data_IF_662160179397
#
_entry.id   IF_662160179397
#
_cell.length_a   1.000
_cell.length_b   1.000
_cell.length_c   1.000
_cell.angle_alpha   90.00
_cell.angle_beta   90.00
_cell.angle_gamma   90.00
#
_symmetry.space_group_name_H-M   'P 1'
#
loop_
_entity.id
_entity.type
_entity.pdbx_description
1 polymer ?
#
# COMPACT_ATOMS: atom_id res chain seq x y z
N UNK A 1 -18.56 -7.88 13.04
CA UNK A 1 -16.75 -7.87 13.11
C UNK A 1 -16.18 -9.26 13.33
N UNK A 2 -15.62 -9.38 12.07
CA UNK A 2 -14.97 -11.44 11.76
C UNK A 2 -13.66 -10.93 12.81
N UNK A 3 -13.05 -11.81 13.37
CA UNK A 3 -12.10 -12.40 14.25
C UNK A 3 -10.61 -11.32 13.37
N UNK A 4 -11.17 -11.48 11.79
CA UNK A 4 -9.64 -11.02 11.02
C UNK A 4 -9.68 -9.37 10.76
N UNK A 5 -10.98 -8.82 11.11
CA UNK A 5 -11.19 -7.57 11.37
C UNK A 5 -10.61 -6.69 12.39
N UNK A 6 -10.63 -7.40 13.51
CA UNK A 6 -10.02 -7.23 14.76
C UNK A 6 -8.58 -6.96 14.56
N UNK A 7 -8.00 -7.90 14.02
CA UNK A 7 -6.43 -7.80 12.96
C UNK A 7 -6.07 -7.02 12.58
N UNK A 8 -6.90 -6.41 11.50
CA UNK A 8 -6.73 -5.16 10.94
C UNK A 8 -6.63 -4.15 11.64
N UNK A 9 -7.81 -4.10 12.69
CA UNK A 9 -7.67 -2.51 12.92
C UNK A 9 -6.46 -2.44 14.12
N UNK A 10 -6.07 -3.43 14.51
CA UNK A 10 -4.81 -3.55 15.31
C UNK A 10 -3.51 -2.58 14.33
N UNK A 11 -3.84 -2.65 13.61
CA UNK A 11 -2.68 -2.00 12.75
C UNK A 11 -2.60 -0.48 12.94
N UNK A 12 -4.01 -0.11 13.07
CA UNK A 12 -4.10 1.44 13.10
C UNK A 12 -4.41 1.82 14.37
N UNK A 13 -3.61 1.26 15.45
CA UNK A 13 -3.23 2.05 16.60
C UNK A 13 -2.49 2.57 16.63
N UNK A 14 -2.80 4.03 16.81
CA UNK A 14 -1.93 5.25 17.19
C UNK A 14 -2.45 6.06 16.06
N UNK A 15 -3.33 6.34 15.14
CA UNK A 15 -4.41 6.79 13.97
C UNK A 15 -5.08 7.68 14.59
N UNK A 16 -5.53 8.63 14.17
CA UNK A 16 -6.33 9.60 14.63
C UNK A 16 -6.99 9.73 13.03
N UNK A 17 -8.60 9.55 13.61
CA UNK A 17 -9.09 8.92 12.73
C UNK A 17 -10.85 9.89 13.06
N UNK A 18 -11.48 10.39 11.80
CA UNK A 18 -12.97 10.80 11.66
C UNK A 18 -13.75 9.64 11.74
N UNK A 19 -14.85 9.60 12.28
CA UNK A 19 -15.95 8.96 12.69
C UNK A 19 -16.19 8.05 10.77
N UNK A 20 -16.37 8.99 10.07
CA UNK A 20 -16.32 9.11 8.51
C UNK A 20 -15.37 7.54 7.67
N UNK A 21 -14.23 7.99 8.08
CA UNK A 21 -13.02 7.21 8.19
C UNK A 21 -12.85 6.04 8.62
N UNK A 22 -12.91 5.95 9.87
CA UNK A 22 -13.53 4.91 10.95
C UNK A 22 -14.80 4.01 10.12
N UNK A 23 -15.98 4.21 9.54
CA UNK A 23 -16.52 3.87 9.16
C UNK A 23 -16.29 2.90 7.77
N UNK A 24 -15.57 3.79 6.86
CA UNK A 24 -15.51 3.55 5.56
C UNK A 24 -14.55 2.57 5.94
N UNK A 25 -13.49 2.24 6.18
CA UNK A 25 -12.08 1.23 6.67
C UNK A 25 -12.86 -0.33 7.81
N UNK A 26 -13.77 -0.06 8.35
CA UNK A 26 -14.85 -1.00 8.43
C UNK A 26 -15.36 -1.44 7.50
N UNK A 27 -16.14 -0.89 6.87
CA UNK A 27 -16.71 -1.79 5.76
C UNK A 27 -15.91 -2.29 4.95
N UNK A 28 -14.61 -1.62 4.16
CA UNK A 28 -13.71 -2.12 3.51
C UNK A 28 -12.95 -3.38 4.17
N UNK A 29 -13.04 -3.86 5.13
CA UNK A 29 -12.30 -4.56 6.10
C UNK A 29 -12.94 -5.89 6.27
N UNK A 30 -14.31 -5.55 6.20
CA UNK A 30 -15.38 -6.60 6.25
C UNK A 30 -15.58 -6.93 4.74
N UNK A 31 -15.25 -6.29 3.52
CA UNK A 31 -15.37 -6.93 2.66
C UNK A 31 -13.94 -7.25 1.73
N UNK A 32 -12.82 -7.58 2.41
CA UNK A 32 -11.66 -7.77 2.56
C UNK A 32 -11.39 -9.70 2.35
N UNK A 33 -10.84 -9.85 0.96
CA UNK A 33 -10.68 -11.34 0.75
C UNK A 33 -9.14 -12.09 1.83
N UNK A 34 -9.18 -12.79 2.17
CA UNK A 34 -7.65 -13.49 2.88
C UNK A 34 -6.59 -12.68 1.66
N UNK A 35 -6.60 -12.98 0.49
CA UNK A 35 -5.33 -12.25 -0.40
C UNK A 35 -5.02 -10.39 0.01
N UNK A 36 -6.41 -10.04 0.46
CA UNK A 36 -6.39 -8.47 0.24
C UNK A 36 -6.01 -8.15 1.63
N UNK A 37 -5.97 -9.46 2.50
CA UNK A 37 -5.83 -8.39 3.69
C UNK A 37 -4.39 -8.36 3.99
N UNK A 38 -4.00 -9.86 3.52
CA UNK A 38 -2.36 -10.32 3.28
C UNK A 38 -1.38 -9.22 2.94
N UNK A 39 -2.04 -8.28 1.78
CA UNK A 39 -1.20 -7.77 0.83
C UNK A 39 -1.65 -5.95 1.52
N UNK A 40 -2.77 -6.10 2.07
CA UNK A 40 -2.66 -4.70 3.19
C UNK A 40 -2.09 -4.73 4.45
N UNK A 41 -1.84 -5.81 5.11
CA UNK A 41 -0.12 -5.91 6.12
C UNK A 41 0.98 -5.81 5.55
N UNK A 42 0.93 -6.18 4.07
CA UNK A 42 2.62 -6.22 3.64
C UNK A 42 2.48 -4.75 3.48
N UNK A 43 1.78 -4.33 2.76
CA UNK A 43 1.91 -2.95 2.17
C UNK A 43 1.77 -1.54 3.12
N UNK A 44 1.04 -1.56 4.57
CA UNK A 44 1.31 -0.94 5.70
C UNK A 44 2.94 -1.14 6.34
N UNK A 45 3.48 -2.35 6.09
CA UNK A 45 4.84 -2.52 6.28
C UNK A 45 5.50 -1.33 5.56
N UNK A 46 5.43 -1.59 4.28
CA UNK A 46 6.28 -1.35 2.96
C UNK A 46 6.08 0.81 2.74
N UNK A 47 5.04 0.94 3.16
CA UNK A 47 4.46 2.17 2.91
C UNK A 47 4.53 3.14 4.29
N UNK A 48 4.71 2.41 5.41
CA UNK A 48 4.47 2.79 6.59
C UNK A 48 4.02 4.34 6.54
N UNK A 49 2.68 4.16 6.23
CA UNK A 49 1.78 5.79 6.17
C UNK A 49 1.70 6.05 7.82
N UNK A 50 1.41 7.54 7.50
CA UNK A 50 1.85 8.59 9.30
C UNK A 50 0.45 8.97 9.11
N UNK A 51 -0.62 9.06 8.19
CA UNK A 51 -1.91 9.39 7.96
C UNK A 51 -2.99 8.14 7.84
N UNK A 52 -4.07 8.64 8.21
CA UNK A 52 -5.42 8.42 8.12
C UNK A 52 -5.83 7.83 6.70
N UNK A 53 -5.69 8.79 6.29
CA UNK A 53 -5.60 9.06 4.58
C UNK A 53 -5.03 8.25 4.20
N UNK A 54 -3.55 8.17 4.06
CA UNK A 54 -2.60 7.38 3.43
C UNK A 54 -3.32 5.89 3.95
N UNK A 55 -3.36 5.54 5.08
CA UNK A 55 -3.88 4.17 4.78
C UNK A 55 -5.10 3.71 4.45
N UNK A 56 -6.05 4.41 4.11
CA UNK A 56 -7.45 4.56 2.99
C UNK A 56 -6.69 4.36 1.55
N UNK A 57 -6.10 5.27 0.88
CA UNK A 57 -4.94 5.08 -0.09
C UNK A 57 -4.70 3.47 -0.59
N UNK A 58 -4.29 2.99 0.70
CA UNK A 58 -3.43 1.80 0.92
C UNK A 58 -4.24 0.51 0.41
N UNK A 59 -5.78 0.98 1.45
CA UNK A 59 -6.61 -0.47 1.26
C UNK A 59 -7.24 -0.39 0.23
N UNK A 60 -7.39 0.93 -0.65
CA UNK A 60 -8.06 0.87 -2.14
C UNK A 60 -7.19 0.56 -3.04
N UNK A 61 -6.01 0.19 -3.16
CA UNK A 61 -5.34 0.09 -4.59
C UNK A 61 -4.33 -0.74 -3.66
N UNK A 62 -5.01 -2.00 -3.39
CA UNK A 62 -4.08 -3.46 -3.23
C UNK A 62 -3.69 -4.21 -4.63
N UNK A 63 -4.16 -3.81 -5.78
CA UNK A 63 -3.57 -4.45 -7.31
C UNK A 63 -2.17 -3.71 -7.71
N UNK A 64 -2.06 -2.76 -6.71
CA UNK A 64 -0.47 -2.38 -6.98
C UNK A 64 0.57 -2.86 -5.95
N UNK A 65 0.04 -4.41 -5.71
CA UNK A 65 1.10 -5.24 -4.94
C UNK A 65 0.99 -6.45 -5.43
N UNK A 66 2.19 -7.40 -5.54
CA UNK A 66 2.16 -8.53 -6.06
C UNK A 66 2.26 -9.49 -5.01
N UNK A 67 1.71 -10.95 -4.40
CA UNK A 67 1.67 -11.74 -3.24
C UNK A 67 2.17 -13.07 -3.62
N UNK A 68 3.34 -13.35 -3.20
CA UNK A 68 4.10 -14.62 -3.42
C UNK A 68 4.04 -15.38 -2.43
N UNK A 69 3.19 -16.60 -2.25
CA UNK A 69 2.52 -17.51 -1.63
C UNK A 69 3.51 -18.36 -1.22
N UNK A 70 3.85 -18.52 -0.03
CA UNK A 70 4.43 -19.52 1.03
C UNK A 70 6.26 -19.04 0.19
N UNK A 71 6.50 -17.66 0.43
CA UNK A 71 7.43 -17.36 0.01
C UNK A 71 7.98 -16.58 1.27
N UNK A 72 8.17 -17.23 2.44
CA UNK A 72 8.30 -16.71 3.87
C UNK A 72 9.60 -16.12 4.19
N UNK A 73 10.39 -16.88 3.75
CA UNK A 73 11.87 -16.42 3.60
C UNK A 73 12.84 -15.94 2.64
N UNK A 74 14.26 -15.96 2.72
CA UNK A 74 15.10 -15.66 0.84
C UNK A 74 15.26 -17.16 0.26
N UNK A 75 15.49 -17.94 1.28
CA UNK A 75 15.21 -19.11 0.36
C UNK A 75 14.08 -19.81 -0.23
N UNK A 76 12.85 -19.65 0.28
CA UNK A 76 11.41 -19.57 -0.21
C UNK A 76 11.53 -19.36 -1.63
N UNK A 77 11.57 -17.34 -1.05
CA UNK A 77 11.57 -16.78 -2.35
C UNK A 77 12.32 -16.74 -3.46
N UNK A 78 13.89 -17.78 -3.73
CA UNK A 78 14.71 -17.81 -4.07
C UNK A 78 13.92 -18.87 -5.10
N UNK A 79 13.58 -20.18 -4.21
CA UNK A 79 13.04 -21.27 -4.94
C UNK A 79 11.76 -20.72 -6.34
N UNK A 80 11.36 -19.91 -5.19
CA UNK A 80 9.74 -19.20 -5.73
C UNK A 80 10.13 -18.52 -7.47
N UNK A 81 10.91 -18.01 -7.28
CA UNK A 81 11.85 -17.22 -8.09
C UNK A 81 12.32 -17.85 -9.27
N UNK A 82 13.35 -18.98 -8.95
CA UNK A 82 13.37 -19.73 -10.04
C UNK A 82 12.46 -20.84 -10.67
N UNK A 83 11.12 -21.13 -10.27
CA UNK A 83 10.65 -22.10 -10.67
C UNK A 83 9.31 -20.79 -11.42
N UNK A 84 8.74 -19.89 -10.86
CA UNK A 84 7.71 -19.35 -11.46
C UNK A 84 8.23 -18.02 -12.34
N UNK A 85 9.26 -17.51 -12.08
CA UNK A 85 9.68 -16.20 -12.45
C UNK A 85 10.56 -16.18 -13.68
N UNK A 86 12.02 -16.74 -12.95
CA UNK A 86 12.83 -16.55 -14.27
C UNK A 86 12.89 -18.00 -14.77
N UNK A 87 12.71 -18.78 -14.22
CA UNK A 87 12.95 -20.27 -14.95
C UNK A 87 14.44 -20.88 -15.59
N UNK A 88 15.29 -20.39 -14.91
CA UNK A 88 16.85 -20.96 -15.87
C UNK A 88 16.45 -22.10 -16.00
N UNK A 89 17.85 -22.83 -16.86
CA UNK A 89 17.65 -23.84 -17.35
C UNK A 89 18.34 -24.97 -16.29
N UNK A 90 17.83 -26.00 -16.42
CA UNK A 90 17.97 -26.92 -15.37
C UNK A 90 19.35 -27.08 -14.97
N UNK A 91 20.19 -27.20 -16.07
CA UNK A 91 21.70 -27.50 -15.86
C UNK A 91 22.30 -25.92 -14.84
N UNK A 92 21.84 -25.20 -15.27
CA UNK A 92 22.22 -24.12 -14.57
C UNK A 92 21.48 -23.75 -13.18
N UNK A 93 20.39 -24.52 -12.81
CA UNK A 93 19.62 -24.70 -11.30
C UNK A 93 20.53 -24.80 -10.81
N UNK A 94 21.42 -26.10 -10.32
CA UNK A 94 22.26 -27.11 -9.98
C UNK A 94 23.06 -26.49 -9.23
N UNK A 95 23.35 -24.99 -9.75
CA UNK A 95 24.89 -23.76 -9.72
C UNK A 95 24.01 -22.99 -9.07
N UNK A 96 22.73 -22.66 -8.48
CA UNK A 96 22.48 -21.41 -8.15
C UNK A 96 21.43 -21.44 -6.57
N UNK A 97 22.47 -20.75 -5.40
CA UNK A 97 22.10 -20.82 -4.43
C UNK A 97 20.35 -20.06 -4.19
N UNK A 98 19.25 -21.21 -3.73
CA UNK A 98 18.37 -20.34 -3.53
C UNK A 98 18.27 -18.89 -2.82
N UNK A 99 18.54 -19.03 -1.98
CA UNK A 99 19.01 -17.83 -0.50
C UNK A 99 19.71 -16.95 -1.02
N UNK A 100 20.75 -16.93 -1.98
CA UNK A 100 21.28 -15.79 -2.71
C UNK A 100 20.44 -15.06 -3.90
N UNK A 101 19.99 -15.97 -4.17
CA UNK A 101 18.88 -15.55 -5.35
C UNK A 101 17.45 -14.48 -4.88
N UNK A 102 17.16 -15.23 -3.75
CA UNK A 102 15.56 -14.76 -3.02
C UNK A 102 16.12 -13.36 -2.44
N UNK A 103 17.28 -13.42 -1.25
CA UNK A 103 18.11 -11.82 -0.99
C UNK A 103 18.59 -10.94 -2.25
N UNK A 104 19.00 -11.25 -3.21
CA UNK A 104 19.39 -10.06 -4.39
C UNK A 104 18.19 -9.71 -4.91
N UNK A 105 17.10 -10.31 -4.86
CA UNK A 105 16.00 -10.32 -5.09
C UNK A 105 15.05 -9.12 -4.23
N UNK A 106 15.28 -9.20 -3.01
CA UNK A 106 14.67 -8.59 -1.92
C UNK A 106 15.49 -7.11 -1.74
N UNK A 107 16.74 -7.23 -2.49
CA UNK A 107 17.66 -6.20 -2.14
C UNK A 107 17.02 -5.07 -3.37
N UNK A 108 16.12 -4.88 -4.06
CA UNK A 108 15.34 -4.27 -4.94
C UNK A 108 14.27 -3.29 -4.51
N UNK A 109 14.17 -3.38 -3.27
CA UNK A 109 13.62 -2.66 -2.36
C UNK A 109 11.80 -2.87 -2.86
N UNK A 110 10.77 -1.70 -2.10
CA UNK A 110 9.36 -2.27 -1.79
C UNK A 110 8.66 -3.47 -1.71
N UNK A 111 9.47 -4.12 -1.01
CA UNK A 111 8.67 -5.33 -0.55
C UNK A 111 9.23 -5.70 0.87
N UNK A 112 8.01 -6.13 1.69
CA UNK A 112 8.40 -7.24 2.83
C UNK A 112 8.27 -9.00 2.41
N UNK A 113 8.29 -9.18 3.79
CA UNK A 113 8.30 -10.35 4.27
C UNK A 113 6.77 -10.27 5.39
N UNK A 114 5.51 -10.91 5.33
CA UNK A 114 4.65 -11.08 5.93
C UNK A 114 3.64 -12.08 6.47
N UNK A 115 3.66 -12.01 7.76
CA UNK A 115 2.93 -14.09 7.53
C UNK A 115 3.09 -15.15 6.41
N UNK A 116 4.57 -15.38 6.56
CA UNK A 116 5.26 -16.34 5.84
C UNK A 116 4.83 -16.34 4.42
N UNK A 117 4.55 -14.88 3.58
CA UNK A 117 4.43 -14.64 2.12
C UNK A 117 5.56 -13.42 2.08
N UNK A 118 5.77 -13.11 0.52
CA UNK A 118 6.78 -11.98 0.28
C UNK A 118 5.52 -11.41 -0.80
N UNK A 119 5.99 -9.57 0.12
CA UNK A 119 4.57 -9.16 -0.60
C UNK A 119 6.12 -7.94 -1.29
N UNK A 120 5.54 -7.67 -2.76
CA UNK A 120 6.21 -6.37 -3.51
C UNK A 120 4.88 -5.40 -3.98
N UNK A 121 5.82 -4.03 -4.72
CA UNK A 121 5.27 -3.34 -4.84
C UNK A 121 5.15 -3.26 -6.48
N UNK A 122 4.55 -3.15 -7.49
CA UNK A 122 4.51 -3.48 -8.91
C UNK A 122 3.84 -2.16 -9.71
N UNK A 123 3.99 -0.97 -8.86
CA UNK A 123 3.22 0.28 -9.47
C UNK A 123 2.95 1.06 -8.26
N UNK A 124 3.40 2.60 -8.54
CA UNK A 124 3.34 3.89 -7.26
C UNK A 124 1.24 3.96 -7.26
N UNK A 125 1.46 3.66 -5.87
CA UNK A 125 0.32 4.30 -5.51
C UNK A 125 -0.28 5.53 -6.21
N UNK A 126 -1.31 5.58 -6.77
CA UNK A 126 -2.02 6.99 -7.37
C UNK A 126 -2.65 7.99 -6.15
N UNK A 127 -2.02 9.01 -5.49
CA UNK A 127 -2.22 10.09 -4.74
C UNK A 127 -3.30 10.28 -4.71
N UNK A 128 -4.28 10.27 -6.09
CA UNK A 128 -5.68 11.12 -6.44
C UNK A 128 -6.40 9.81 -6.49
N UNK A 129 -7.58 9.56 -5.62
CA UNK A 129 -8.30 8.15 -5.93
C UNK A 129 -9.67 9.66 -6.58
N UNK A 130 -9.43 9.01 -7.62
CA UNK A 130 -10.59 9.66 -8.52
C UNK A 130 -12.27 9.45 -8.18
N UNK A 131 -12.69 9.95 -7.43
CA UNK A 131 -14.36 9.18 -7.52
C UNK A 131 -14.83 9.11 -6.55
N UNK A 132 -14.38 8.49 -5.04
CA UNK A 132 -14.93 8.28 -3.66
C UNK A 132 -14.94 9.36 -3.03
N UNK A 133 -16.11 10.10 -3.13
CA UNK A 133 -16.29 11.19 -2.23
C UNK A 133 -16.46 10.79 -0.78
N UNK A 134 -16.11 9.85 0.18
CA UNK A 134 -16.15 9.28 1.31
C UNK A 134 -14.62 8.92 1.75
N UNK A 135 -13.67 8.83 0.60
CA UNK A 135 -12.72 9.43 1.24
C UNK A 135 -11.55 10.88 1.06
N UNK A 136 -12.35 11.67 1.06
CA UNK A 136 -12.44 13.23 1.30
C UNK A 136 -13.44 13.61 2.33
N UNK A 137 -13.07 12.81 3.87
CA UNK A 137 -14.20 13.95 4.52
C UNK A 137 -14.40 15.16 5.05
N UNK A 138 -13.05 15.88 4.46
CA UNK A 138 -13.10 17.15 4.40
C UNK A 138 -13.19 17.79 2.99
N UNK A 139 -14.37 17.56 2.41
CA UNK A 139 -14.82 18.27 1.66
C UNK A 139 -15.33 19.50 1.92
N UNK A 140 -14.25 20.16 2.40
CA UNK A 140 -14.32 21.88 1.66
C UNK A 140 -14.67 22.02 0.28
N UNK A 141 -15.23 22.89 -0.60
CA UNK A 141 -15.17 22.94 -1.84
C UNK A 141 -13.89 23.46 -2.35
N UNK A 142 -12.93 22.47 -2.57
CA UNK A 142 -11.58 22.37 -3.20
C UNK A 142 -11.37 22.16 -4.63
N UNK A 143 -11.55 22.80 -5.79
CA UNK A 143 -11.77 22.25 -6.99
C UNK A 143 -10.09 21.54 -7.24
N UNK A 144 -9.01 21.90 -6.75
CA UNK A 144 -7.51 21.19 -6.50
C UNK A 144 -6.89 21.20 -5.45
N UNK A 145 -6.39 20.21 -4.77
CA UNK A 145 -5.29 19.89 -3.69
C UNK A 145 -4.16 19.85 -4.31
N UNK A 146 -3.21 20.25 -4.00
CA UNK A 146 -1.70 20.42 -4.32
C UNK A 146 -1.01 19.96 -2.92
N UNK A 147 -0.39 18.87 -2.84
CA UNK A 147 0.62 18.86 -1.93
C UNK A 147 1.85 19.69 -2.23
N UNK A 148 2.43 19.93 -1.13
CA UNK A 148 3.75 21.62 -1.34
C UNK A 148 4.61 20.53 -0.44
N UNK A 149 5.59 20.40 -0.74
CA UNK A 149 6.59 19.44 -0.34
C UNK A 149 7.62 20.30 -0.40
N UNK A 150 8.72 20.53 0.63
CA UNK A 150 9.81 21.70 0.94
C UNK A 150 11.16 20.85 0.73
N UNK A 151 12.46 21.19 1.00
CA UNK A 151 13.57 20.32 1.40
C UNK A 151 13.24 19.99 2.42
N UNK A 152 12.94 20.60 3.53
CA UNK A 152 13.15 20.77 4.66
C UNK A 152 12.17 19.64 5.85
N UNK A 153 10.43 19.76 4.58
CA UNK A 153 9.73 19.19 4.98
C UNK A 153 9.42 18.68 4.00
N UNK A 154 9.68 16.77 3.81
CA UNK A 154 9.37 15.94 2.90
C UNK A 154 7.88 15.19 2.84
N UNK A 155 7.44 15.23 3.80
CA UNK A 155 6.04 14.27 4.10
C UNK A 155 5.06 15.67 3.62
N UNK A 156 5.26 17.10 3.34
CA UNK A 156 4.38 18.15 2.45
C UNK A 156 3.33 18.58 3.05
N UNK A 157 3.13 19.29 2.91
CA UNK A 157 1.46 19.92 3.20
C UNK A 157 0.29 20.25 1.74
N UNK A 158 -1.08 19.54 2.10
CA UNK A 158 -1.96 19.69 1.35
C UNK A 158 -2.54 20.98 1.68
N UNK A 159 -2.75 21.79 0.37
CA UNK A 159 -3.66 23.15 0.01
C UNK A 159 -4.66 22.67 -0.61
N UNK A 160 -5.85 23.34 0.06
CA UNK A 160 -6.80 23.29 -1.39
C UNK A 160 -6.98 24.69 -1.52
N UNK A 161 -7.30 24.18 -2.88
CA UNK A 161 -7.76 25.71 -3.82
C UNK A 161 -9.85 25.59 -4.09
N UNK A 162 -9.88 26.79 -3.61
CA UNK A 162 -11.34 26.89 -3.33
C UNK A 162 -12.27 27.00 -5.04
N UNK A 163 -13.06 26.21 -5.21
CA UNK A 163 -13.62 26.27 -6.92
C UNK A 163 -15.04 27.23 -6.31
N UNK A 164 -14.69 28.17 -6.08
CA UNK A 164 -14.75 29.87 -6.24
C UNK A 164 -14.72 30.08 -8.01
N UNK A 165 -15.31 29.88 -8.55
CA UNK A 165 -15.88 31.19 -9.77
C UNK A 165 -15.50 32.40 -9.80
N UNK A 166 -15.22 32.72 -8.46
CA UNK A 166 -14.91 34.46 -8.21
C UNK A 166 -13.41 34.96 -8.70
N UNK A 167 -12.88 33.64 -8.23
CA UNK A 167 -10.96 33.98 -8.63
C UNK A 167 -10.52 33.86 -9.99
N UNK A 168 -11.30 33.06 -10.68
CA UNK A 168 -10.87 33.03 -12.31
C UNK A 168 -10.72 34.23 -13.12
N UNK A 169 -11.66 35.68 -12.37
CA UNK A 169 -11.98 36.71 -13.40
C UNK A 169 -10.73 37.73 -12.77
N UNK A 170 -9.89 37.71 -12.16
CA UNK A 170 -9.14 38.37 -11.09
C UNK A 170 -7.12 38.39 -11.91
N UNK A 171 -6.83 38.29 -12.87
CA UNK A 171 -5.62 37.63 -13.78
C UNK A 171 -6.14 38.31 -15.42
#
# INVERSE_FOLDING_TARGET
MSVQDCKLFDLLDGFEMTKSQHDWLERRFENMTKKESLLFRGAMQIEQPRMTCDVMLIASQLDHYDLFYGAGDDVQLGKFIMEQIQRPPDQAREFLDPEKVGSAYRQKGGNTFCDGHFIKVTSLIDPFLDGDPSMNPDKGDFAIRVKLASRTNMDGVWVGFPDTGEYMDAA
#
